data_IF_764735792066
#
_entry.id   IF_764735792066
#
_cell.length_a   1.000
_cell.length_b   1.000
_cell.length_c   1.000
_cell.angle_alpha   90.00
_cell.angle_beta   90.00
_cell.angle_gamma   90.00
#
_symmetry.space_group_name_H-M   'P 1'
#
loop_
_entity.id
_entity.type
_entity.pdbx_description
1 polymer ?
#
# COMPACT_ATOMS: atom_id res chain seq x y z
N UNK A 1 16.71 15.29 -14.17
CA UNK A 1 14.66 14.84 -14.14
C UNK A 1 14.28 14.95 -13.30
N UNK A 2 15.32 14.26 -12.29
CA UNK A 2 14.47 13.87 -10.40
C UNK A 2 15.09 15.12 -9.81
N UNK A 3 16.01 15.46 -10.05
CA UNK A 3 16.43 16.72 -9.37
C UNK A 3 15.64 18.48 -9.10
N UNK A 4 14.07 17.99 -9.45
CA UNK A 4 12.96 18.97 -9.74
C UNK A 4 11.89 18.65 -8.75
N UNK A 5 12.07 17.28 -8.97
CA UNK A 5 11.18 16.31 -7.77
C UNK A 5 11.35 16.40 -6.49
N UNK A 6 12.98 16.74 -6.09
CA UNK A 6 13.20 16.81 -4.60
C UNK A 6 13.64 18.17 -4.27
N UNK A 7 13.32 19.28 -5.34
CA UNK A 7 13.18 20.64 -5.31
C UNK A 7 12.08 21.26 -4.26
N UNK A 8 12.73 22.06 -3.01
CA UNK A 8 11.92 22.46 -1.78
C UNK A 8 10.67 22.80 -2.65
N UNK A 9 9.55 22.38 -1.77
CA UNK A 9 8.26 22.81 -2.11
C UNK A 9 7.92 24.20 -1.56
N UNK A 10 7.25 25.14 -1.80
CA UNK A 10 7.25 26.41 -1.56
C UNK A 10 6.13 26.34 -0.37
N UNK A 11 6.28 26.88 0.67
CA UNK A 11 4.72 26.90 1.24
C UNK A 11 3.32 27.41 0.85
N UNK A 12 4.12 28.89 0.04
CA UNK A 12 2.87 29.01 -1.01
C UNK A 12 2.21 28.10 -2.13
N UNK A 13 3.06 27.65 -2.22
CA UNK A 13 2.27 26.16 -3.47
C UNK A 13 1.28 24.78 -2.01
N UNK A 14 1.61 25.22 -1.10
CA UNK A 14 1.05 23.97 0.34
C UNK A 14 -0.52 24.30 0.49
N UNK A 15 -0.47 25.32 0.96
CA UNK A 15 -1.85 26.22 1.44
C UNK A 15 -2.73 26.33 0.60
N UNK A 16 -2.79 26.47 -0.87
CA UNK A 16 -3.83 26.29 -1.61
C UNK A 16 -4.19 25.24 -2.12
N UNK A 17 -2.88 24.13 -1.78
CA UNK A 17 -3.22 22.32 -2.52
C UNK A 17 -4.13 21.94 -1.22
N UNK A 18 -3.85 22.06 0.05
CA UNK A 18 -4.18 21.87 1.17
C UNK A 18 -5.64 22.26 1.25
N UNK A 19 -6.31 23.62 1.45
CA UNK A 19 -7.87 23.26 1.03
C UNK A 19 -8.29 22.64 0.05
N UNK A 20 -7.96 22.49 -1.04
CA UNK A 20 -8.57 21.55 -2.38
C UNK A 20 -8.21 20.16 -2.13
N UNK A 21 -7.39 19.96 -1.52
CA UNK A 21 -7.19 18.69 -0.73
C UNK A 21 -8.65 17.95 0.26
N UNK A 22 -8.65 19.05 1.11
CA UNK A 22 -9.60 19.15 1.82
C UNK A 22 -11.34 19.10 1.36
N UNK A 23 -11.23 20.20 0.62
CA UNK A 23 -12.58 20.16 -0.08
C UNK A 23 -12.48 19.20 -0.67
N UNK A 24 -11.72 18.39 -1.54
CA UNK A 24 -12.09 17.04 -2.46
C UNK A 24 -12.23 15.82 -1.39
N UNK A 25 -11.52 15.66 -0.23
CA UNK A 25 -12.70 14.59 0.39
C UNK A 25 -13.57 15.01 1.21
N UNK A 26 -14.37 15.86 1.04
CA UNK A 26 -15.29 16.71 1.78
C UNK A 26 -14.97 17.06 3.24
N UNK A 27 -13.87 17.24 3.28
CA UNK A 27 -13.84 17.59 4.80
C UNK A 27 -13.50 16.12 5.75
N UNK A 28 -13.57 14.81 5.67
CA UNK A 28 -13.32 13.55 5.84
C UNK A 28 -12.12 12.88 6.17
N UNK A 29 -11.70 14.02 7.29
CA UNK A 29 -9.98 13.71 8.08
C UNK A 29 -9.98 12.23 9.03
N UNK A 30 -11.15 11.69 8.91
CA UNK A 30 -10.76 10.27 9.89
C UNK A 30 -11.02 9.25 8.92
N UNK A 31 -9.43 8.72 9.18
CA UNK A 31 -9.07 7.35 8.36
C UNK A 31 -8.91 6.67 9.21
N UNK A 32 -9.40 5.11 9.41
CA UNK A 32 -9.36 4.32 10.02
C UNK A 32 -8.34 3.34 9.19
N UNK A 33 -7.21 2.75 9.53
CA UNK A 33 -6.30 2.03 8.84
C UNK A 33 -6.14 0.65 9.51
N UNK A 34 -5.88 -0.36 8.22
CA UNK A 34 -6.11 -1.89 8.55
C UNK A 34 -4.91 -2.00 9.68
N UNK A 35 -3.70 -1.16 9.75
CA UNK A 35 -2.24 -1.31 10.42
C UNK A 35 -3.09 -1.31 11.91
N UNK A 36 -3.59 -0.61 12.26
CA UNK A 36 -4.55 -0.86 13.68
C UNK A 36 -4.70 -1.91 13.88
N UNK A 37 -6.27 -2.89 12.81
CA UNK A 37 -6.88 -3.74 13.08
C UNK A 37 -5.68 -5.02 13.31
N UNK A 38 -4.96 -5.28 12.36
CA UNK A 38 -3.80 -6.29 12.62
C UNK A 38 -3.12 -6.42 14.27
N UNK A 39 -3.26 -5.39 14.27
CA UNK A 39 -2.51 -5.15 15.84
C UNK A 39 -3.16 -5.41 16.69
N UNK A 40 -4.54 -4.84 17.14
CA UNK A 40 -5.60 -5.20 17.75
C UNK A 40 -5.95 -6.42 17.86
N UNK A 41 -5.88 -7.15 16.78
CA UNK A 41 -6.69 -8.61 16.70
C UNK A 41 -5.78 -9.68 16.98
N UNK A 42 -4.15 -9.16 16.55
CA UNK A 42 -3.63 -10.18 17.45
C UNK A 42 -2.78 -10.05 18.84
N UNK A 43 -3.02 -8.97 19.03
CA UNK A 43 -3.46 -8.76 20.65
C UNK A 43 -4.83 -9.51 21.43
N UNK A 44 -5.49 -9.36 20.81
CA UNK A 44 -6.78 -9.76 21.53
C UNK A 44 -6.66 -11.60 21.14
N UNK A 45 -5.92 -12.24 20.21
CA UNK A 45 -5.80 -13.46 19.87
C UNK A 45 -4.76 -13.77 21.06
N UNK A 46 -3.52 -13.89 20.89
CA UNK A 46 -2.36 -13.41 21.81
C UNK A 46 -3.05 -13.50 23.58
N UNK A 47 -4.04 -13.07 23.90
CA UNK A 47 -5.04 -13.10 24.92
C UNK A 47 -5.67 -14.34 24.86
N UNK A 48 -6.30 -14.47 24.17
CA UNK A 48 -7.67 -15.69 23.73
C UNK A 48 -7.14 -17.27 23.88
N UNK A 49 -5.72 -17.43 23.23
CA UNK A 49 -5.47 -18.06 23.05
C UNK A 49 -4.11 -19.27 24.38
N UNK A 50 -4.35 -18.36 25.10
CA UNK A 50 -4.59 -18.44 26.73
C UNK A 50 -5.58 -19.45 27.61
N UNK A 51 -6.72 -19.04 27.07
CA UNK A 51 -8.33 -19.81 27.36
C UNK A 51 -7.75 -21.09 26.82
N UNK A 52 -8.85 -22.21 27.63
CA UNK A 52 -9.13 -23.32 27.16
C UNK A 52 -9.33 -24.00 26.27
N UNK A 53 -10.52 -22.79 25.48
CA UNK A 53 -11.10 -22.76 24.37
C UNK A 53 -10.07 -22.66 23.64
N UNK A 54 -9.36 -21.81 23.34
CA UNK A 54 -8.19 -21.16 22.56
C UNK A 54 -7.17 -21.75 22.63
N UNK A 55 -6.75 -22.81 23.22
CA UNK A 55 -5.62 -23.70 22.75
C UNK A 55 -6.19 -24.71 21.90
N UNK A 56 -7.02 -25.16 21.69
CA UNK A 56 -7.74 -26.25 20.76
C UNK A 56 -7.47 -25.50 19.70
N UNK A 57 -7.37 -24.11 19.57
CA UNK A 57 -7.27 -23.51 18.34
C UNK A 57 -5.97 -23.58 17.34
N UNK A 58 -4.43 -24.05 17.85
CA UNK A 58 -3.40 -24.11 18.28
C UNK A 58 -3.09 -25.51 17.83
N UNK A 59 -1.89 -25.50 16.34
CA UNK A 59 -1.60 -26.72 16.03
C UNK A 59 0.26 -26.40 16.17
N UNK A 60 0.92 -26.98 17.07
CA UNK A 60 2.27 -27.01 16.41
C UNK A 60 2.91 -27.56 15.29
N UNK A 61 3.71 -27.88 14.55
CA UNK A 61 4.22 -28.82 13.19
C UNK A 61 4.70 -29.67 14.06
N UNK A 62 5.87 -29.28 15.00
CA UNK A 62 6.41 -30.17 15.71
C UNK A 62 5.96 -31.51 16.57
N UNK A 63 4.73 -31.08 16.61
CA UNK A 63 3.91 -32.20 17.95
C UNK A 63 4.12 -31.64 19.11
N UNK A 64 4.68 -30.98 19.67
CA UNK A 64 5.15 -30.13 21.10
C UNK A 64 3.82 -29.22 21.17
N UNK A 65 2.54 -29.87 22.20
CA UNK A 65 2.08 -29.02 22.46
C UNK A 65 2.22 -27.89 23.41
N UNK A 66 2.41 -26.97 23.42
CA UNK A 66 3.09 -26.00 25.10
C UNK A 66 2.29 -24.64 24.57
N UNK A 67 2.32 -23.88 25.88
CA UNK A 67 0.97 -22.82 25.58
C UNK A 67 1.93 -21.78 24.64
N UNK A 68 1.22 -20.95 24.00
CA UNK A 68 1.28 -19.82 22.72
C UNK A 68 1.84 -18.46 23.82
N UNK A 69 2.79 -17.95 23.24
CA UNK A 69 3.46 -16.89 23.85
C UNK A 69 3.57 -15.93 22.65
N UNK A 70 3.82 -14.72 23.01
CA UNK A 70 3.68 -13.36 22.28
C UNK A 70 4.74 -13.52 21.45
N UNK A 71 5.53 -13.92 21.58
CA UNK A 71 6.92 -14.30 20.44
C UNK A 71 6.11 -15.52 19.34
N UNK A 72 5.52 -16.08 19.88
CA UNK A 72 5.35 -16.90 18.71
C UNK A 72 4.13 -16.04 17.55
N UNK A 73 3.26 -15.32 17.78
CA UNK A 73 2.16 -14.10 16.74
C UNK A 73 3.34 -13.14 16.23
N UNK A 74 4.23 -13.43 16.49
CA UNK A 74 5.46 -12.17 16.03
C UNK A 74 5.66 -12.66 14.39
N UNK A 75 6.03 -13.68 13.87
CA UNK A 75 6.10 -13.98 12.86
C UNK A 75 4.60 -13.69 11.69
N UNK A 76 3.36 -14.46 12.22
CA UNK A 76 2.37 -13.80 11.54
C UNK A 76 1.76 -12.24 11.51
N UNK A 77 2.41 -11.51 12.77
CA UNK A 77 1.94 -10.43 12.56
C UNK A 77 2.90 -9.33 11.54
N UNK A 78 4.19 -9.96 11.82
CA UNK A 78 4.57 -8.73 10.74
C UNK A 78 4.38 -9.27 9.12
N UNK A 79 4.50 -10.57 8.80
CA UNK A 79 3.86 -10.99 7.64
C UNK A 79 2.50 -10.18 7.32
N UNK A 80 1.53 -10.34 8.07
CA UNK A 80 0.43 -9.68 7.94
C UNK A 80 0.62 -7.76 7.70
N UNK A 81 1.55 -7.30 8.27
CA UNK A 81 1.76 -6.32 8.35
C UNK A 81 2.50 -5.53 6.83
N UNK A 82 2.98 -6.84 6.65
CA UNK A 82 3.80 -6.79 5.22
C UNK A 82 2.49 -6.76 3.68
N UNK A 83 1.29 -7.60 4.00
CA UNK A 83 0.23 -7.70 3.44
C UNK A 83 -0.42 -6.20 3.04
N UNK A 84 -0.74 -5.72 4.23
CA UNK A 84 -1.08 -4.61 4.66
C UNK A 84 -0.80 -3.32 3.68
N UNK A 85 1.00 -3.35 3.76
CA UNK A 85 1.84 -2.40 2.56
C UNK A 85 0.99 -2.58 1.48
N UNK A 86 0.41 -3.85 0.93
CA UNK A 86 0.56 -3.73 -0.63
C UNK A 86 -1.25 -3.56 -0.65
N UNK A 87 -1.64 -3.58 0.47
CA UNK A 87 -3.38 -3.42 0.76
C UNK A 87 -3.60 -1.73 0.44
N UNK A 88 -2.50 -0.86 1.29
CA UNK A 88 -2.53 0.49 0.82
C UNK A 88 -2.24 1.11 -0.46
N UNK A 89 -1.94 0.46 -1.38
CA UNK A 89 -1.56 0.98 -2.31
C UNK A 89 -2.23 0.55 -3.85
N UNK A 90 -3.95 -0.28 -3.35
CA UNK A 90 -4.60 -0.78 -3.97
C UNK A 90 -5.94 0.07 -3.59
N UNK A 91 -7.30 -0.55 -4.21
CA UNK A 91 -8.77 -0.05 -4.03
C UNK A 91 -9.06 -0.74 -2.77
N UNK A 92 -8.51 -1.82 -2.42
CA UNK A 92 -9.30 -2.81 -0.92
C UNK A 92 -9.40 -2.13 -0.05
N UNK A 93 -9.02 -0.52 0.65
CA UNK A 93 -9.42 0.18 1.48
C UNK A 93 -10.74 0.81 1.17
N UNK A 94 -11.07 0.97 0.26
CA UNK A 94 -12.07 1.75 -0.18
C UNK A 94 -13.31 0.67 -0.31
N UNK A 95 -12.78 -0.49 -0.33
CA UNK A 95 -14.29 -1.59 -0.44
C UNK A 95 -14.42 -2.60 0.78
N UNK A 96 -13.61 -2.64 1.54
CA UNK A 96 -13.43 -3.49 2.95
C UNK A 96 -12.91 -2.78 4.18
N UNK A 97 -13.75 -2.87 5.19
CA UNK A 97 -13.56 -2.17 6.60
C UNK A 97 -12.06 -2.42 6.78
N UNK A 98 -11.69 -1.90 7.78
CA UNK A 98 -10.44 -2.34 8.32
C UNK A 98 -10.09 -3.66 8.69
N UNK A 99 -11.31 -4.21 9.84
CA UNK A 99 -11.33 -5.46 10.44
C UNK A 99 -11.36 -6.56 9.21
N UNK A 100 -11.99 -6.46 8.54
CA UNK A 100 -12.04 -7.57 7.36
C UNK A 100 -10.72 -7.57 6.68
N UNK A 101 -10.21 -6.45 6.55
CA UNK A 101 -8.79 -6.57 5.68
C UNK A 101 -7.66 -7.02 6.75
N UNK A 102 -8.14 -6.54 8.34
CA UNK A 102 -6.82 -7.16 9.08
C UNK A 102 -6.69 -8.34 9.29
N UNK A 103 -7.54 -8.95 9.61
CA UNK A 103 -8.25 -10.62 9.87
C UNK A 103 -7.96 -11.31 8.75
N UNK A 104 -8.13 -11.12 7.26
CA UNK A 104 -7.77 -11.35 5.63
C UNK A 104 -6.39 -12.16 5.81
N UNK A 105 -6.07 -10.74 5.93
CA UNK A 105 -4.15 -10.63 6.37
C UNK A 105 -3.55 -11.24 7.36
N UNK A 106 -4.67 -11.93 8.85
CA UNK A 106 -3.16 -12.50 9.21
C UNK A 106 -3.97 -14.07 8.84
N UNK A 107 -4.66 -14.28 8.17
CA UNK A 107 -5.35 -15.92 7.87
C UNK A 107 -4.18 -15.78 6.49
N UNK A 108 -4.04 -15.09 5.39
CA UNK A 108 -2.94 -15.44 4.33
C UNK A 108 -1.52 -15.70 5.30
N UNK A 109 -1.37 -14.53 5.79
CA UNK A 109 -0.10 -14.46 6.53
C UNK A 109 0.14 -16.07 7.92
N UNK A 110 -0.49 -16.59 8.46
CA UNK A 110 -0.71 -17.71 8.99
C UNK A 110 -0.13 -18.78 7.70
N UNK A 111 -1.55 -19.04 6.95
CA UNK A 111 -1.15 -19.66 6.20
C UNK A 111 0.17 -19.58 5.08
N UNK A 112 0.95 -18.98 4.77
CA UNK A 112 2.00 -18.64 4.24
C UNK A 112 3.61 -19.06 5.45
N UNK A 113 2.92 -19.05 6.55
CA UNK A 113 3.60 -19.74 7.45
C UNK A 113 3.74 -21.32 7.69
N UNK A 114 2.76 -21.74 7.10
CA UNK A 114 2.56 -23.37 7.59
C UNK A 114 3.90 -24.56 7.20
N UNK A 115 4.71 -23.89 6.28
CA UNK A 115 5.78 -24.25 5.90
C UNK A 115 6.89 -24.16 7.00
N UNK A 116 7.49 -23.32 8.01
CA UNK A 116 7.76 -23.00 8.90
C UNK A 116 8.27 -23.58 10.22
N UNK A 117 9.20 -24.03 10.64
CA UNK A 117 9.47 -24.75 11.73
C UNK A 117 9.12 -23.78 12.59
N UNK A 118 8.78 -24.34 13.88
CA UNK A 118 8.34 -23.51 15.05
C UNK A 118 7.42 -22.34 15.14
N UNK A 119 6.87 -22.13 14.39
CA UNK A 119 5.60 -21.31 13.60
C UNK A 119 4.19 -22.16 13.81
N UNK A 120 3.59 -21.42 15.30
CA UNK A 120 2.18 -22.15 15.48
C UNK A 120 1.20 -21.97 14.09
N UNK A 121 0.47 -22.89 13.96
CA UNK A 121 -1.10 -22.68 13.10
C UNK A 121 -2.47 -22.32 13.23
N UNK A 122 -2.50 -21.86 13.62
CA UNK A 122 -3.79 -20.84 14.11
C UNK A 122 -4.86 -21.45 13.46
N UNK A 123 -6.10 -21.71 13.69
CA UNK A 123 -7.48 -21.60 13.31
C UNK A 123 -8.03 -20.61 13.42
N UNK A 124 -8.10 -19.20 12.58
CA UNK A 124 -8.67 -18.35 12.68
C UNK A 124 -10.29 -17.98 12.29
N UNK A 125 -10.44 -19.18 11.46
CA UNK A 125 -12.05 -18.83 11.09
C UNK A 125 -12.63 -19.66 12.69
N UNK A 126 -11.83 -20.92 13.02
CA UNK A 126 -12.45 -21.26 14.45
C UNK A 126 -12.79 -20.21 15.49
N UNK A 127 -11.42 -19.46 15.73
CA UNK A 127 -11.87 -17.68 16.52
C UNK A 127 -12.53 -17.48 16.12
N UNK A 128 -13.09 -16.82 14.89
CA UNK A 128 -14.27 -16.28 15.01
C UNK A 128 -15.36 -17.04 15.26
N UNK A 129 -15.56 -18.13 14.95
CA UNK A 129 -16.81 -18.87 15.03
C UNK A 129 -16.74 -19.25 16.56
N UNK A 130 -16.21 -18.76 17.66
CA UNK A 130 -16.39 -19.15 18.93
C UNK A 130 -16.57 -17.89 19.73
N UNK A 131 -16.26 -16.95 18.89
CA UNK A 131 -16.27 -15.05 19.12
C UNK A 131 -17.68 -14.73 19.15
N UNK A 132 -18.20 -14.76 17.76
CA UNK A 132 -19.10 -14.06 16.92
C UNK A 132 -20.27 -15.15 17.49
N UNK A 133 -21.56 -14.85 16.83
CA UNK A 133 -22.92 -15.47 16.59
C UNK A 133 -23.38 -16.27 14.88
N UNK A 134 -23.63 -17.46 15.51
CA UNK A 134 -23.76 -18.53 13.99
C UNK A 134 -24.14 -17.61 12.59
N UNK A 135 -25.46 -16.29 13.31
CA UNK A 135 -26.41 -15.78 11.71
C UNK A 135 -25.47 -15.14 10.95
N UNK A 136 -24.20 -14.71 11.50
CA UNK A 136 -23.56 -13.60 10.71
C UNK A 136 -22.30 -13.89 10.42
N UNK A 137 -21.71 -15.47 10.61
CA UNK A 137 -20.79 -16.18 10.40
C UNK A 137 -20.17 -16.61 8.64
N UNK A 138 -21.52 -17.31 8.01
CA UNK A 138 -21.48 -17.46 6.76
C UNK A 138 -20.69 -16.20 5.92
N UNK A 139 -21.76 -15.28 5.99
CA UNK A 139 -21.53 -14.29 5.35
C UNK A 139 -19.91 -13.90 5.20
N UNK A 140 -19.53 -13.50 6.70
CA UNK A 140 -18.38 -12.77 7.28
C UNK A 140 -16.94 -14.12 6.88
N UNK A 141 -17.42 -15.04 6.38
CA UNK A 141 -16.17 -16.02 5.89
C UNK A 141 -16.29 -16.36 4.63
N UNK A 142 -17.38 -16.17 4.00
CA UNK A 142 -17.22 -16.19 2.10
C UNK A 142 -16.48 -14.92 1.83
N UNK A 143 -16.87 -13.52 2.80
CA UNK A 143 -16.26 -12.28 2.21
C UNK A 143 -14.59 -12.16 2.87
N UNK A 144 -14.39 -12.68 4.07
CA UNK A 144 -12.72 -13.02 4.61
C UNK A 144 -12.34 -14.43 3.27
N UNK A 145 -12.82 -15.12 3.13
CA UNK A 145 -12.09 -16.15 2.04
C UNK A 145 -11.83 -15.43 0.62
N UNK A 146 -13.08 -14.27 -0.25
CA UNK A 146 -13.13 -13.57 -0.94
C UNK A 146 -11.68 -12.75 -1.27
N UNK A 147 -11.91 -11.85 0.24
CA UNK A 147 -10.73 -11.00 0.67
C UNK A 147 -9.25 -11.54 0.68
N UNK A 148 -9.15 -12.56 1.01
CA UNK A 148 -7.94 -13.25 1.24
C UNK A 148 -6.93 -13.95 -0.29
N UNK A 149 -8.33 -14.08 -0.77
CA UNK A 149 -7.71 -14.92 -2.67
C UNK A 149 -7.21 -13.46 -3.39
N UNK A 150 -7.95 -11.99 -3.18
CA UNK A 150 -7.38 -10.87 -3.65
C UNK A 150 -6.60 -10.60 -2.79
N UNK A 151 -6.01 -10.75 -1.94
CA UNK A 151 -4.68 -9.96 -1.00
C UNK A 151 -3.49 -11.20 -1.54
N UNK A 152 -3.78 -12.41 -1.84
CA UNK A 152 -2.63 -13.35 -2.28
C UNK A 152 -2.53 -12.81 -3.74
N UNK A 153 -3.28 -12.45 -4.86
CA UNK A 153 -2.87 -12.01 -5.85
C UNK A 153 -2.08 -10.00 -6.06
N UNK A 154 -2.16 -9.29 -4.74
CA UNK A 154 -1.51 -8.58 -4.86
C UNK A 154 -0.32 -8.46 -4.99
N UNK A 155 1.08 -8.93 -4.35
CA UNK A 155 1.99 -9.09 -4.87
C UNK A 155 2.51 -9.26 -7.02
N UNK A 156 1.30 -10.04 -7.51
CA UNK A 156 1.19 -9.70 -9.10
C UNK A 156 0.92 -9.11 -9.64
N UNK A 157 0.21 -7.89 -9.10
CA UNK A 157 -0.26 -6.60 -9.08
C UNK A 157 -2.08 -6.66 -9.74
N UNK A 158 -2.41 -7.95 -9.31
CA UNK A 158 -3.55 -8.21 -9.75
C UNK A 158 -4.16 -7.02 -8.11
N UNK A 159 -5.26 -6.80 -8.68
CA UNK A 159 -6.39 -5.63 -7.96
C UNK A 159 -5.56 -4.47 -7.47
N UNK A 160 -4.67 -3.53 -8.75
CA UNK A 160 -4.29 -2.94 -8.60
C UNK A 160 -3.28 -2.23 -7.80
N UNK A 161 -2.43 -3.15 -6.84
CA UNK A 161 -1.14 -3.00 -6.22
C UNK A 161 0.10 -2.31 -7.05
N UNK A 162 0.18 -1.34 -6.70
CA UNK A 162 1.41 -0.72 -7.48
C UNK A 162 2.92 -1.03 -6.86
N UNK A 163 2.93 -1.80 -6.00
CA UNK A 163 4.20 -1.90 -5.42
C UNK A 163 5.56 -2.64 -6.18
N UNK A 164 4.78 -3.62 -7.23
CA UNK A 164 5.19 -4.38 -8.16
C UNK A 164 5.15 -4.65 -9.04
N UNK A 165 6.20 -4.84 -9.89
CA UNK A 165 6.20 -5.03 -11.25
C UNK A 165 6.15 -3.63 -12.07
N UNK A 166 6.17 -2.47 -11.56
CA UNK A 166 5.85 -0.97 -12.77
C UNK A 166 6.87 -1.32 -13.72
N UNK A 167 5.80 -0.80 -14.84
CA UNK A 167 6.93 -0.50 -16.15
C UNK A 167 6.88 1.15 -16.02
N UNK A 168 8.09 1.46 -15.90
CA UNK A 168 9.23 2.88 -16.04
C UNK A 168 9.17 3.18 -16.96
N UNK A 169 9.00 2.88 -18.37
CA UNK A 169 8.51 3.08 -19.58
C UNK A 169 7.29 3.72 -20.39
N UNK A 170 6.26 2.80 -19.63
CA UNK A 170 4.83 3.14 -19.50
C UNK A 170 4.78 4.45 -18.83
N UNK A 171 5.29 4.29 -17.33
CA UNK A 171 4.95 5.09 -16.18
C UNK A 171 5.70 6.57 -16.79
N UNK A 172 6.91 6.57 -17.49
CA UNK A 172 7.70 8.27 -18.10
C UNK A 172 6.63 8.39 -19.27
N UNK A 173 6.00 7.42 -20.03
CA UNK A 173 5.26 8.22 -20.94
C UNK A 173 4.16 8.48 -20.85
N UNK A 174 3.22 7.90 -19.61
CA UNK A 174 2.48 8.85 -19.23
C UNK A 174 2.47 10.09 -18.51
N UNK A 175 3.72 10.70 -17.74
CA UNK A 175 3.93 11.58 -17.12
C UNK A 175 4.04 12.61 -18.08
N UNK A 176 5.09 11.82 -19.44
CA UNK A 176 5.13 12.93 -20.49
C UNK A 176 3.80 13.84 -20.95
N UNK A 177 2.56 12.91 -21.48
CA UNK A 177 1.58 12.98 -21.79
C UNK A 177 0.60 13.68 -20.55
N UNK A 178 0.53 13.87 -19.52
CA UNK A 178 0.14 14.55 -18.13
C UNK A 178 0.73 16.04 -18.72
N UNK A 179 2.01 15.85 -18.55
CA UNK A 179 2.92 17.20 -18.91
C UNK A 179 2.27 17.93 -19.70
N UNK A 180 1.54 17.74 -20.41
CA UNK A 180 1.57 18.80 -21.94
C UNK A 180 0.08 19.02 -21.39
N UNK A 181 -0.73 18.54 -20.85
CA UNK A 181 -2.42 18.85 -20.44
C UNK A 181 -2.24 19.96 -19.19
N UNK A 182 -1.47 19.49 -18.24
CA UNK A 182 -1.60 20.17 -17.09
C UNK A 182 -1.55 21.79 -17.36
N UNK A 183 -2.77 22.39 -16.87
CA UNK A 183 -2.95 23.77 -16.90
C UNK A 183 -2.32 24.53 -16.03
N UNK A 184 -1.53 24.09 -14.30
CA UNK A 184 -0.53 24.50 -14.04
C UNK A 184 1.02 23.93 -14.85
N UNK A 185 1.38 23.87 -16.01
CA UNK A 185 2.49 24.04 -16.76
C UNK A 185 2.07 24.79 -18.03
N UNK A 186 1.25 25.52 -18.03
CA UNK A 186 1.89 27.04 -19.21
C UNK A 186 2.82 27.77 -18.51
N UNK A 187 4.10 26.98 -18.70
CA UNK A 187 5.16 28.12 -18.86
C UNK A 187 4.66 29.04 -19.65
N UNK A 188 4.17 30.31 -18.92
CA UNK A 188 3.52 31.71 -19.63
C UNK A 188 4.45 32.32 -21.23
N UNK A 189 3.91 32.59 -22.03
CA UNK A 189 4.21 32.02 -23.07
C UNK A 189 5.80 32.92 -23.74
N UNK A 190 5.86 33.89 -22.29
CA UNK A 190 7.43 34.37 -21.86
C UNK A 190 8.80 33.26 -21.63
N UNK A 191 8.11 32.31 -21.32
CA UNK A 191 9.07 31.17 -20.64
C UNK A 191 9.51 29.95 -22.09
N UNK A 192 8.79 30.16 -23.18
CA UNK A 192 8.96 29.38 -24.34
C UNK A 192 9.91 30.98 -25.45
N UNK A 193 9.50 31.89 -25.08
CA UNK A 193 10.04 32.77 -25.87
C UNK A 193 11.84 33.03 -25.18
N UNK A 194 12.02 32.64 -24.25
CA UNK A 194 13.20 32.77 -23.47
C UNK A 194 14.24 31.79 -23.79
N UNK A 195 13.38 30.30 -24.20
CA UNK A 195 14.46 29.18 -24.95
C UNK A 195 14.38 29.16 -26.56
N UNK A 196 13.49 30.13 -26.97
CA UNK A 196 13.43 30.35 -28.42
C UNK A 196 14.50 31.36 -28.86
N UNK A 197 14.82 31.84 -27.68
CA UNK A 197 15.96 33.14 -27.77
C UNK A 197 17.54 32.48 -27.14
N UNK A 198 16.84 31.46 -26.45
CA UNK A 198 18.77 31.07 -26.09
C UNK A 198 18.81 30.00 -27.32
N UNK A 199 18.09 29.41 -27.91
CA UNK A 199 18.89 28.22 -29.15
C UNK A 199 19.12 29.28 -30.41
N UNK A 200 18.32 30.69 -30.48
CA UNK A 200 18.94 31.64 -31.53
C UNK A 200 20.17 32.32 -31.47
N UNK A 201 20.32 32.30 -30.09
CA UNK A 201 21.74 32.84 -30.09
C UNK A 201 22.97 31.53 -30.22
N UNK A 202 22.51 30.52 -30.20
CA UNK A 202 23.60 29.20 -29.71
C UNK A 202 23.98 29.39 -31.75
N UNK A 203 23.09 29.30 -32.76
CA UNK A 203 23.02 29.25 -34.17
C UNK A 203 24.49 29.83 -34.93
N UNK A 204 23.61 31.49 -34.09
CA UNK A 204 24.19 32.62 -35.04
C UNK A 204 25.77 32.33 -34.42
N UNK A 205 26.27 32.02 -33.35
CA UNK A 205 27.79 31.47 -32.94
C UNK A 205 28.94 30.81 -33.48
N UNK A 206 28.14 30.25 -34.97
CA UNK A 206 29.50 29.02 -35.32
C UNK A 206 29.43 29.32 -36.54
N UNK A 207 28.86 30.64 -37.56
CA UNK A 207 29.39 30.73 -38.57
C UNK A 207 29.96 31.87 -38.15
N UNK A 208 30.15 32.89 -37.23
CA UNK A 208 31.16 33.67 -37.54
C UNK A 208 33.16 33.26 -37.35
N UNK A 209 33.15 31.62 -36.86
CA UNK A 209 34.44 31.26 -36.97
C UNK A 209 35.17 30.48 -37.57
N UNK A 210 34.72 30.75 -38.69
CA UNK A 210 35.17 30.14 -39.97
C UNK A 210 35.71 30.55 -41.22
N UNK A 211 35.95 32.20 -41.24
CA UNK A 211 36.36 33.17 -41.77
C UNK A 211 37.64 34.24 -41.56
N UNK A 212 38.03 33.57 -40.36
CA UNK A 212 39.86 34.05 -40.26
C UNK A 212 41.01 32.95 -40.17
N UNK A 213 41.19 32.29 -41.56
CA UNK A 213 42.29 31.79 -41.61
C UNK A 213 42.34 32.07 -43.15
N UNK A 214 42.80 33.00 -43.60
CA UNK A 214 43.59 33.06 -45.09
C UNK A 214 44.74 33.32 -44.57
#
# INVERSE_FOLDING_TARGET
GTNLMNAPVLSSEIIPAEIHVLSGINFDLLCFHPYKAVLSLTEDLRTYLKSEKGKMLVSFPNGKERTIVGQDLKPMHDAAQQIVNDVIVSDLPLMYAPAQIGMSALMVANEKQASKEDVPQIDLLGYLMQRFEKSDLEKLQSRLQSLSDMLKGLPEGKHGCANHHMDMKQLKSIHKKLKKVRVWGVSSDKDKEKKKKKRKAADDGNDSKRQKKS
#
